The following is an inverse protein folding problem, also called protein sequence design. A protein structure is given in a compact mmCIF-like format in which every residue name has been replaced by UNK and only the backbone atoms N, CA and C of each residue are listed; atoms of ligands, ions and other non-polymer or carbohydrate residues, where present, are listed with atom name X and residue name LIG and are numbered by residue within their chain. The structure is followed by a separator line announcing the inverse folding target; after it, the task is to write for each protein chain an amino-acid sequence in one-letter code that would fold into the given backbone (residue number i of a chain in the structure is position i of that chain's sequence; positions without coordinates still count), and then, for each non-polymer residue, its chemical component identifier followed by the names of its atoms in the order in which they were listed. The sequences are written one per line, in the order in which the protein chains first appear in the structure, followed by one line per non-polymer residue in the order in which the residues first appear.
data_IF_962280120100
#
_entry.id   IF_962280120100
#
_cell.length_a   1.000
_cell.length_b   1.000
_cell.length_c   1.000
_cell.angle_alpha   90.00
_cell.angle_beta   90.00
_cell.angle_gamma   90.00
#
_symmetry.space_group_name_H-M   'P 1'
#
loop_
_entity.id
_entity.type
_entity.pdbx_description
1 polymer ?
#
# COMPACT_ATOMS: atom_id res chain seq x y z
N UNK A 1 15.45 9.30 -15.72
CA UNK A 1 14.91 8.74 -14.92
C UNK A 1 15.61 7.38 -14.69
N UNK A 2 15.57 6.98 -13.21
CA UNK A 2 16.27 5.54 -13.10
C UNK A 2 15.61 4.13 -13.81
N UNK A 3 16.86 3.21 -13.96
CA UNK A 3 16.26 2.01 -14.68
C UNK A 3 15.05 1.01 -13.64
N UNK A 4 15.17 1.39 -12.33
CA UNK A 4 14.05 0.48 -11.80
C UNK A 4 12.89 1.49 -11.54
N UNK A 5 12.99 2.72 -11.90
CA UNK A 5 11.78 3.43 -12.05
C UNK A 5 11.15 2.67 -13.50
N UNK A 6 11.67 3.07 -14.11
CA UNK A 6 11.27 2.63 -15.86
C UNK A 6 10.93 1.04 -15.62
N UNK A 7 11.53 -0.30 -15.17
CA UNK A 7 11.34 -1.17 -14.91
C UNK A 7 9.46 -1.62 -14.09
N UNK A 8 9.36 -0.23 -13.11
CA UNK A 8 8.28 -0.50 -12.37
C UNK A 8 7.37 -0.22 -13.09
N UNK A 9 7.34 1.23 -13.80
CA UNK A 9 6.43 1.82 -14.64
C UNK A 9 6.16 0.69 -15.79
N UNK A 10 6.84 -0.34 -16.92
CA UNK A 10 6.38 -1.65 -17.25
C UNK A 10 5.68 -2.08 -16.32
N UNK A 11 6.03 -2.63 -15.40
CA UNK A 11 5.39 -3.92 -14.65
C UNK A 11 3.81 -3.47 -14.63
N UNK A 12 3.79 -2.01 -13.83
CA UNK A 12 2.57 -1.42 -13.95
C UNK A 12 1.57 -1.51 -15.33
N UNK A 13 2.27 -0.84 -16.27
CA UNK A 13 1.18 -1.17 -17.68
C UNK A 13 0.82 -2.69 -17.98
N UNK A 14 1.89 -3.58 -17.82
CA UNK A 14 1.64 -5.23 -17.90
C UNK A 14 0.32 -5.55 -16.93
N UNK A 15 0.24 -5.33 -15.86
CA UNK A 15 -0.71 -5.45 -14.81
C UNK A 15 -2.07 -4.67 -15.19
N UNK A 16 -2.43 -3.75 -15.65
CA UNK A 16 -2.84 -2.75 -16.03
C UNK A 16 -3.57 -3.43 -17.78
N UNK A 17 -2.80 -3.88 -18.63
CA UNK A 17 -3.41 -4.48 -19.53
C UNK A 17 -3.73 -6.34 -19.68
N UNK A 18 -3.22 -7.43 -18.13
CA UNK A 18 -3.82 -8.38 -17.66
C UNK A 18 -4.84 -8.05 -17.06
N UNK A 19 -5.25 -7.19 -16.19
CA UNK A 19 -6.49 -6.67 -14.91
C UNK A 19 -7.48 -6.14 -16.48
N UNK A 20 -7.27 -5.55 -17.27
CA UNK A 20 -8.55 -5.57 -18.47
C UNK A 20 -8.94 -6.25 -19.15
N UNK A 21 -7.71 -7.25 -19.29
CA UNK A 21 -8.24 -8.41 -20.15
C UNK A 21 -9.03 -9.45 -18.91
N UNK A 22 -8.31 -9.96 -18.16
CA UNK A 22 -9.57 -10.10 -16.81
C UNK A 22 -10.83 -10.27 -16.78
N UNK A 23 -10.54 -8.81 -16.64
CA UNK A 23 -11.88 -8.15 -16.58
C UNK A 23 -12.83 -8.41 -16.98
N UNK A 24 -12.69 -8.53 -18.72
CA UNK A 24 -13.17 -8.78 -19.98
C UNK A 24 -14.06 -10.47 -19.93
N UNK A 25 -13.07 -11.13 -19.62
CA UNK A 25 -13.08 -12.48 -19.35
C UNK A 25 -14.33 -12.74 -18.36
N UNK A 26 -13.86 -12.59 -17.20
CA UNK A 26 -14.26 -13.16 -15.71
C UNK A 26 -14.63 -12.32 -14.84
N UNK A 27 -15.42 -10.91 -15.79
CA UNK A 27 -15.69 -9.82 -14.85
C UNK A 27 -15.29 -8.85 -13.82
N UNK A 28 -15.28 -7.86 -13.16
CA UNK A 28 -15.22 -7.05 -11.89
C UNK A 28 -14.77 -7.66 -11.06
N UNK A 29 -15.04 -9.03 -10.67
CA UNK A 29 -14.88 -9.23 -9.30
C UNK A 29 -13.74 -10.71 -9.55
N UNK A 30 -12.91 -10.48 -11.12
CA UNK A 30 -11.78 -11.40 -11.34
C UNK A 30 -11.17 -11.59 -9.68
N UNK A 31 -10.36 -10.74 -9.36
CA UNK A 31 -9.22 -11.46 -8.41
C UNK A 31 -10.35 -11.70 -6.80
N UNK A 32 -11.36 -11.94 -7.03
CA UNK A 32 -11.93 -12.28 -5.32
C UNK A 32 -11.40 -13.55 -4.74
N UNK A 33 -10.89 -14.27 -5.50
CA UNK A 33 -10.31 -15.80 -5.37
C UNK A 33 -8.72 -15.86 -5.26
N UNK A 34 -8.35 -14.94 -6.03
CA UNK A 34 -6.96 -15.06 -6.57
C UNK A 34 -6.00 -14.19 -5.59
N UNK A 35 -6.48 -13.52 -4.86
CA UNK A 35 -5.79 -12.41 -3.94
C UNK A 35 -4.43 -12.21 -4.75
N UNK A 36 -4.09 -11.77 -6.16
CA UNK A 36 -3.06 -11.42 -6.75
C UNK A 36 -2.79 -9.58 -6.30
N UNK A 37 -1.19 -9.39 -6.08
CA UNK A 37 -0.92 -8.17 -5.48
C UNK A 37 -0.89 -7.34 -6.11
N UNK A 38 -1.43 -5.78 -6.57
CA UNK A 38 -1.31 -4.84 -7.78
C UNK A 38 0.47 -4.82 -7.54
N UNK A 39 0.83 -4.39 -8.35
CA UNK A 39 2.46 -3.75 -8.18
C UNK A 39 2.48 -2.48 -7.29
N UNK A 40 3.29 -2.19 -6.61
CA UNK A 40 2.76 -0.51 -6.03
C UNK A 40 2.41 0.59 -6.87
N UNK A 41 1.54 1.59 -6.39
CA UNK A 41 1.23 2.76 -7.28
C UNK A 41 0.14 2.50 -8.43
N UNK A 42 -0.23 0.77 -8.83
CA UNK A 42 -1.02 0.47 -9.55
C UNK A 42 -2.63 1.14 -9.22
N UNK A 43 -2.45 1.08 -8.19
CA UNK A 43 -3.68 1.32 -7.05
C UNK A 43 -4.18 2.42 -6.46
N UNK A 44 -4.83 3.43 -6.14
CA UNK A 44 -5.17 4.45 -5.03
C UNK A 44 -4.48 5.87 -6.22
N UNK A 45 -4.48 5.75 -7.50
CA UNK A 45 -3.96 6.53 -8.21
C UNK A 45 -4.56 6.62 -9.47
N UNK A 46 -4.76 7.79 -10.09
CA UNK A 46 -5.21 7.90 -11.42
C UNK A 46 -3.98 7.71 -12.70
N UNK A 47 -4.02 7.23 -13.28
CA UNK A 47 -2.94 7.06 -14.78
C UNK A 47 -2.56 8.55 -14.98
N UNK A 48 -3.44 9.34 -14.65
CA UNK A 48 -2.55 10.90 -14.96
C UNK A 48 -1.83 11.52 -13.77
N UNK A 49 -1.84 10.76 -13.00
CA UNK A 49 -0.79 11.25 -11.50
C UNK A 49 0.31 10.52 -11.62
N UNK A 50 0.11 8.76 -12.19
CA UNK A 50 1.23 8.52 -12.25
C UNK A 50 2.75 9.21 -12.50
N UNK A 51 2.96 9.73 -13.89
CA UNK A 51 4.18 10.15 -13.84
C UNK A 51 4.61 11.18 -13.27
N UNK A 52 3.74 11.93 -12.08
CA UNK A 52 4.03 12.98 -11.19
C UNK A 52 4.46 11.96 -10.12
N UNK A 53 4.23 10.99 -9.69
CA UNK A 53 5.00 9.82 -8.49
C UNK A 53 6.51 9.90 -9.00
N UNK A 54 6.03 9.29 -10.28
CA UNK A 54 7.62 8.86 -10.50
C UNK A 54 8.46 9.98 -10.36
N UNK A 55 8.48 11.30 -11.07
CA UNK A 55 8.93 12.29 -10.95
C UNK A 55 9.75 12.40 -9.58
N UNK A 56 8.92 12.35 -8.50
CA UNK A 56 8.85 12.39 -7.03
C UNK A 56 9.84 11.75 -6.48
N UNK A 57 9.72 10.46 -6.63
CA UNK A 57 10.58 9.27 -6.35
C UNK A 57 12.27 9.18 -7.38
N UNK A 58 12.16 9.61 -8.75
CA UNK A 58 13.10 9.94 -9.32
C UNK A 58 14.09 11.24 -8.26
N UNK A 59 13.89 12.03 -8.39
CA UNK A 59 13.85 13.74 -7.10
C UNK A 59 14.59 12.85 -5.88
N UNK A 60 13.72 12.41 -5.27
CA UNK A 60 14.36 11.60 -3.61
C UNK A 60 15.47 10.68 -3.52
N UNK A 61 15.51 9.66 -4.90
CA UNK A 61 16.15 8.80 -5.12
C UNK A 61 17.40 9.31 -5.63
N UNK A 62 17.42 10.71 -6.91
CA UNK A 62 18.55 11.27 -6.98
C UNK A 62 19.82 11.92 -5.74
N UNK A 63 19.03 12.55 -4.53
CA UNK A 63 19.44 13.09 -3.64
C UNK A 63 19.61 11.84 -2.02
N UNK A 64 19.03 10.76 -2.18
CA UNK A 64 19.21 10.15 -0.99
C UNK A 64 20.24 8.80 -1.79
N UNK A 65 20.68 8.79 -2.84
CA UNK A 65 21.28 7.92 -3.27
C UNK A 65 22.59 7.81 -3.11
N UNK A 66 23.18 9.23 -3.15
CA UNK A 66 24.99 9.78 -2.82
C UNK A 66 25.11 9.45 -1.24
N UNK A 67 23.91 9.49 -0.49
CA UNK A 67 24.11 8.91 0.92
C UNK A 67 24.31 7.98 1.27
N UNK A 68 23.90 6.90 0.41
CA UNK A 68 24.25 5.50 1.01
C UNK A 68 23.08 4.46 1.28
N UNK A 69 21.93 5.68 0.57
CA UNK A 69 20.66 4.43 0.33
C UNK A 69 20.90 4.11 -1.19
N UNK A 70 19.44 3.12 -1.66
CA UNK A 70 19.45 2.26 -2.44
C UNK A 70 17.80 1.81 -2.64
N UNK A 71 17.51 2.35 -3.89
CA UNK A 71 15.58 1.83 -4.50
C UNK A 71 15.63 0.88 -4.87
N UNK A 72 14.87 0.08 -4.30
CA UNK A 72 14.43 -1.31 -4.77
C UNK A 72 13.50 -1.41 -5.73
N UNK A 73 13.43 -2.36 -6.60
CA UNK A 73 12.54 -2.66 -7.61
C UNK A 73 10.86 -2.41 -7.07
N UNK A 74 10.69 -2.31 -6.24
CA UNK A 74 9.55 -2.12 -5.30
C UNK A 74 9.43 -0.76 -5.33
N UNK A 75 10.22 0.12 -5.52
CA UNK A 75 10.58 2.08 -5.18
C UNK A 75 10.14 1.91 -3.65
N UNK A 76 10.69 1.20 -3.13
CA UNK A 76 11.12 1.13 -1.50
C UNK A 76 12.59 1.78 -1.35
N UNK A 77 12.54 2.98 -0.53
CA UNK A 77 14.18 3.00 0.22
C UNK A 77 14.62 1.97 1.01
N UNK A 78 16.01 1.22 0.70
CA UNK A 78 17.19 0.73 1.75
C UNK A 78 17.87 1.19 1.73
N UNK A 79 18.40 1.23 3.77
CA UNK A 79 19.53 1.42 4.05
C UNK A 79 19.83 -0.12 4.65
N UNK A 80 21.13 -0.18 4.43
CA UNK A 80 21.96 -1.87 4.95
C UNK A 80 20.58 -2.50 4.90
N UNK A 81 19.87 -3.33 6.10
CA UNK A 81 19.09 -4.34 5.92
C UNK A 81 17.73 -3.54 6.36
N UNK A 82 17.51 -2.39 6.37
CA UNK A 82 16.38 -1.38 6.74
C UNK A 82 15.57 -1.02 5.70
N UNK A 83 14.27 -1.01 5.61
CA UNK A 83 13.81 -0.62 4.53
C UNK A 83 12.89 0.22 4.70
N UNK A 84 12.21 1.25 4.07
CA UNK A 84 11.25 2.75 3.78
C UNK A 84 10.59 2.57 3.20
N UNK A 85 9.06 2.58 3.63
CA UNK A 85 8.08 2.15 2.62
C UNK A 85 7.38 3.38 1.93
N UNK A 86 6.96 3.83 0.54
CA UNK A 86 6.36 4.96 0.20
C UNK A 86 5.23 4.88 -0.10
N UNK A 87 3.83 5.15 0.39
CA UNK A 87 2.73 5.06 -0.18
C UNK A 87 1.73 6.50 -0.97
N UNK A 88 1.47 6.31 -2.02
CA UNK A 88 1.41 7.36 -2.69
C UNK A 88 -0.62 6.92 -2.81
N UNK A 89 -1.53 8.07 -2.45
CA UNK A 89 -2.46 7.83 -2.55
C UNK A 89 -3.50 9.17 -3.31
N UNK A 90 -4.31 9.08 -4.32
CA UNK A 90 -4.85 10.68 -4.49
C UNK A 90 -6.15 10.88 -3.96
N UNK A 91 -6.38 11.95 -3.71
CA UNK A 91 -7.62 12.61 -2.95
C UNK A 91 -9.08 12.16 -4.21
N UNK A 92 -10.17 11.80 -3.49
CA UNK A 92 -11.38 11.80 -4.29
C UNK A 92 -12.21 12.91 -4.02
N UNK A 93 -12.77 13.17 -5.02
CA UNK A 93 -13.86 14.36 -4.75
C UNK A 93 -15.10 13.71 -4.99
N UNK A 94 -16.75 13.71 -4.31
CA UNK A 94 -17.64 12.85 -4.32
C UNK A 94 -18.79 14.00 -5.22
N UNK A 95 -19.13 13.73 -6.88
CA UNK A 95 -19.92 13.94 -7.83
C UNK A 95 -21.22 14.00 -7.58
N UNK A 96 -22.60 14.51 -7.93
CA UNK A 96 -23.33 13.63 -7.94
C UNK A 96 -23.41 12.54 -9.29
N UNK A 97 -23.80 11.55 -8.76
CA UNK A 97 -24.06 9.82 -9.69
C UNK A 97 -25.30 10.43 -10.76
N UNK A 98 -24.88 10.36 -12.06
CA UNK A 98 -25.45 10.37 -13.06
C UNK A 98 -26.05 8.83 -13.76
N UNK A 99 -27.31 8.31 -13.09
CA UNK A 99 -27.61 7.00 -13.67
C UNK A 99 -27.06 6.27 -14.77
N UNK A 100 -26.59 5.41 -14.58
CA UNK A 100 -26.22 4.41 -15.99
C UNK A 100 -27.54 4.15 -16.76
N UNK A 101 -27.89 3.54 -18.27
CA UNK A 101 -29.02 3.48 -18.77
C UNK A 101 -29.62 1.92 -18.33
N UNK A 102 -28.10 1.24 -17.64
CA UNK A 102 -29.10 -0.41 -16.52
C UNK A 102 -29.28 0.13 -15.49
N UNK A 103 -28.95 1.06 -14.23
CA UNK A 103 -30.15 1.74 -13.23
C UNK A 103 -31.30 2.45 -13.66
N UNK A 104 -30.98 3.49 -15.23
CA UNK A 104 -32.90 3.59 -15.58
C UNK A 104 -33.44 2.89 -15.74
N UNK A 105 -33.24 1.70 -16.53
CA UNK A 105 -34.07 0.41 -16.74
C UNK A 105 -34.80 -0.15 -15.80
N UNK A 106 -34.17 -0.61 -14.53
CA UNK A 106 -34.03 -0.69 -13.56
C UNK A 106 -34.94 0.03 -13.19
N UNK A 107 -34.65 1.37 -12.79
CA UNK A 107 -36.17 2.09 -12.29
C UNK A 107 -37.27 2.43 -13.03
N UNK A 108 -37.26 2.35 -14.05
CA UNK A 108 -38.83 2.31 -15.03
C UNK A 108 -38.83 0.76 -14.84
N UNK A 109 -38.31 -0.50 -14.53
CA UNK A 109 -39.02 -1.44 -14.39
C UNK A 109 -39.53 -1.67 -13.04
N UNK A 110 -38.62 -0.87 -11.73
CA UNK A 110 -39.24 -0.67 -10.25
C UNK A 110 -40.71 0.21 -10.26
N UNK A 111 -40.69 1.24 -11.23
CA UNK A 111 -42.22 2.21 -11.66
C UNK A 111 -43.28 1.44 -11.97
N UNK A 112 -43.32 0.72 -13.01
CA UNK A 112 -43.87 -0.83 -13.24
C UNK A 112 -44.14 -1.74 -12.64
N UNK A 113 -43.31 -2.21 -11.63
CA UNK A 113 -44.11 -3.21 -10.38
C UNK A 113 -44.51 -2.83 -9.27
N UNK A 114 -44.48 -1.40 -8.86
CA UNK A 114 -44.94 -0.55 -7.57
C UNK A 114 -46.07 -0.26 -7.88
N UNK A 115 -46.27 0.16 -9.34
CA UNK A 115 -47.80 0.37 -9.80
C UNK A 115 -48.63 -0.83 -9.20
N UNK A 116 -48.19 -1.65 -9.44
CA UNK A 116 -49.17 -3.28 -9.31
C UNK A 116 -48.80 -4.01 -8.23
N UNK A 117 -48.10 -4.08 -7.49
CA UNK A 117 -47.47 -4.55 -6.05
C UNK A 117 -46.71 -3.46 -5.37
N UNK A 118 -47.62 -3.44 -4.34
CA UNK A 118 -47.05 -2.44 -3.60
C UNK A 118 -45.65 -2.87 -2.20
N UNK A 119 -45.39 -4.26 -2.60
CA UNK A 119 -43.90 -4.51 -1.90
C UNK A 119 -42.77 -4.57 -3.21
N UNK A 120 -42.86 -4.23 -4.13
CA UNK A 120 -41.86 -3.79 -4.63
C UNK A 120 -40.41 -2.94 -3.89
N UNK A 121 -39.19 -3.51 -4.08
CA UNK A 121 -38.41 -2.43 -3.66
C UNK A 121 -37.90 -1.80 -4.61
N UNK A 122 -37.20 -0.68 -4.42
CA UNK A 122 -36.35 0.47 -5.11
C UNK A 122 -35.12 0.32 -4.95
N UNK A 123 -34.45 -0.26 -6.58
CA UNK A 123 -33.59 -0.62 -6.34
C UNK A 123 -32.51 0.86 -5.90
N UNK A 124 -31.71 -0.28 -5.26
CA UNK A 124 -30.44 1.15 -4.60
C UNK A 124 -29.49 1.81 -5.62
N UNK A 125 -29.50 2.72 -5.85
CA UNK A 125 -28.50 3.10 -6.99
C UNK A 125 -28.00 4.20 -5.58
N UNK A 126 -26.29 4.28 -6.20
CA UNK A 126 -25.69 5.31 -5.79
C UNK A 126 -25.88 6.61 -5.76
N UNK A 127 -25.52 7.69 -4.75
CA UNK A 127 -26.25 8.79 -4.94
C UNK A 127 -24.77 9.78 -4.85
N UNK A 128 -24.29 9.25 -4.98
CA UNK A 128 -22.50 9.87 -5.13
C UNK A 128 -21.22 8.73 -6.16
N UNK A 129 -20.49 9.46 -7.18
CA UNK A 129 -19.62 8.70 -7.41
C UNK A 129 -18.07 9.32 -6.78
N UNK A 130 -17.24 8.45 -6.48
CA UNK A 130 -15.77 9.20 -6.22
C UNK A 130 -14.78 9.02 -7.65
N UNK A 131 -14.53 10.77 -7.62
CA UNK A 131 -13.91 10.88 -8.74
C UNK A 131 -11.91 11.49 -8.07
N UNK A 132 -11.25 10.75 -8.67
CA UNK A 132 -9.69 11.90 -8.30
C UNK A 132 -9.45 12.98 -8.90
N UNK A 133 -9.48 14.00 -7.81
CA UNK A 133 -9.07 15.14 -7.95
C UNK A 133 -7.67 15.91 -8.39
N UNK A 134 -6.62 15.05 -8.73
CA UNK A 134 -4.90 15.11 -8.60
C UNK A 134 -4.36 15.80 -7.67
N UNK A 135 -4.61 15.62 -6.42
CA UNK A 135 -4.06 15.94 -5.12
C UNK A 135 -3.63 14.37 -4.64
N UNK A 136 -2.29 15.04 -4.60
CA UNK A 136 -2.10 13.23 -3.84
C UNK A 136 -1.42 13.97 -2.54
N UNK A 137 -0.71 12.47 -1.61
CA UNK A 137 -0.84 12.37 -0.86
C UNK A 137 0.42 11.60 -0.33
N UNK A 138 1.24 11.21 0.13
CA UNK A 138 2.52 10.50 -0.11
C UNK A 138 2.68 10.20 2.14
N UNK A 139 2.72 9.05 1.82
CA UNK A 139 2.78 8.00 3.75
C UNK A 139 4.19 7.52 3.53
N UNK A 140 4.49 8.06 4.33
CA UNK A 140 6.41 6.94 4.98
C UNK A 140 6.17 6.23 5.46
N UNK A 141 6.31 4.83 5.18
CA UNK A 141 6.14 3.86 6.38
C UNK A 141 5.05 4.22 7.57
N UNK A 142 3.97 4.54 7.00
CA UNK A 142 2.29 4.23 8.05
C UNK A 142 1.99 5.50 8.69
N UNK A 143 3.60 6.18 8.82
CA UNK A 143 3.43 6.81 10.28
C UNK A 143 3.43 8.41 9.82
N UNK A 144 4.59 9.03 9.15
CA UNK A 144 4.13 10.55 8.68
C UNK A 144 3.51 10.74 6.79
N UNK A 145 2.77 11.71 7.08
CA UNK A 145 1.93 11.88 5.68
C UNK A 145 2.21 13.36 5.03
N UNK A 146 2.28 13.47 3.86
CA UNK A 146 2.71 14.72 3.52
C UNK A 146 1.48 14.46 2.19
N UNK A 147 0.88 16.08 1.87
CA UNK A 147 -0.03 16.14 1.77
C UNK A 147 0.03 17.50 0.30
N UNK A 148 -0.74 17.54 -0.93
CA UNK A 148 -0.83 18.48 -1.45
C UNK A 148 -2.15 19.72 -1.05
N UNK A 149 -1.71 20.80 -0.49
CA UNK A 149 -2.79 21.39 -0.45
C UNK A 149 -2.57 23.07 -0.87
N UNK A 150 -3.61 23.94 -0.82
CA UNK A 150 -3.29 25.15 -1.13
C UNK A 150 -1.95 25.98 -1.21
N UNK A 151 -1.28 25.76 -0.02
CA UNK A 151 0.09 26.40 -0.10
C UNK A 151 1.07 26.05 -0.62
N UNK A 152 1.04 23.97 -0.76
CA UNK A 152 2.86 23.81 -1.47
C UNK A 152 2.24 22.37 -2.33
N UNK A 153 2.89 22.14 -2.88
CA UNK A 153 2.45 20.72 -3.32
C UNK A 153 3.61 19.95 -2.93
N UNK A 154 3.56 18.59 -3.00
CA UNK A 154 4.83 17.33 -2.38
C UNK A 154 6.22 17.89 -3.19
N UNK A 155 6.50 18.62 -4.28
CA UNK A 155 7.21 19.09 -4.44
C UNK A 155 8.51 20.12 -4.34
N UNK A 156 7.57 20.79 -3.21
CA UNK A 156 7.52 22.11 -2.41
C UNK A 156 8.63 21.25 -0.99
N UNK A 157 8.35 19.75 -0.63
CA UNK A 157 8.38 19.34 0.59
C UNK A 157 9.60 18.32 0.49
N UNK A 158 10.48 18.43 -0.85
CA UNK A 158 11.53 16.92 -0.64
C UNK A 158 12.18 16.85 0.67
N UNK A 159 12.72 18.38 0.83
CA UNK A 159 13.97 18.31 2.28
C UNK A 159 12.73 17.78 2.96
N UNK A 160 11.86 17.77 3.61
CA UNK A 160 11.13 17.10 4.42
C UNK A 160 11.08 16.00 4.54
N UNK A 161 10.54 15.52 3.29
CA UNK A 161 10.23 14.07 3.37
C UNK A 161 11.62 13.20 3.00
N UNK A 162 12.75 13.49 2.81
CA UNK A 162 14.21 12.69 3.15
C UNK A 162 14.43 12.47 4.56
N UNK A 163 14.35 13.73 5.23
CA UNK A 163 14.18 14.08 6.55
C UNK A 163 13.24 12.62 7.43
N UNK A 164 11.92 13.09 6.92
CA UNK A 164 11.26 11.86 7.32
C UNK A 164 11.69 10.16 7.20
N UNK A 165 12.04 10.28 5.93
CA UNK A 165 12.86 9.08 5.43
C UNK A 165 14.03 8.49 6.34
N UNK A 166 14.76 9.43 7.02
CA UNK A 166 16.09 9.40 7.89
C UNK A 166 15.20 8.71 8.97
N UNK A 167 14.47 10.01 9.36
CA UNK A 167 13.87 9.04 10.67
C UNK A 167 12.90 8.24 10.81
N UNK A 168 12.25 7.42 9.81
CA UNK A 168 11.22 6.60 10.01
C UNK A 168 12.97 5.20 9.57
N UNK A 169 13.79 5.24 9.00
CA UNK A 169 14.68 4.48 8.86
C UNK A 169 15.39 4.46 10.32
N UNK A 170 15.73 4.94 10.95
CA UNK A 170 16.21 4.60 12.27
C UNK A 170 15.49 4.10 13.35
N UNK A 171 14.22 4.58 13.15
CA UNK A 171 12.65 3.61 13.59
C UNK A 171 12.64 2.02 13.54
N UNK A 172 12.55 2.01 12.02
CA UNK A 172 12.94 0.57 12.29
C UNK A 172 14.06 -0.69 12.18
N UNK A 173 15.14 0.50 12.50
CA UNK A 173 17.05 -0.03 12.73
C UNK A 173 16.27 -0.05 14.40
N UNK A 174 15.96 0.38 15.05
CA UNK A 174 16.05 0.20 16.62
C UNK A 174 14.77 -0.55 16.68
N UNK A 175 13.70 -0.57 16.47
CA UNK A 175 12.98 -1.97 16.34
C UNK A 175 13.43 -3.31 16.18
N UNK A 176 13.76 -3.38 15.21
CA UNK A 176 14.70 -4.24 14.37
C UNK A 176 16.21 -5.09 15.70
N UNK A 177 17.03 -3.60 15.61
CA UNK A 177 17.58 -4.21 16.88
C UNK A 177 17.26 -4.75 18.24
N UNK A 178 16.41 -4.18 18.81
CA UNK A 178 15.36 -4.65 19.87
C UNK A 178 14.94 -6.17 19.95
N UNK A 179 14.28 -6.27 18.94
CA UNK A 179 13.84 -7.51 18.32
C UNK A 179 14.86 -8.55 18.32
N UNK A 180 16.19 -8.47 17.71
CA UNK A 180 17.23 -9.16 18.04
C UNK A 180 17.82 -9.78 19.42
N UNK A 181 17.63 -8.44 20.12
CA UNK A 181 18.54 -8.94 21.53
C UNK A 181 16.96 -10.03 22.25
N UNK A 182 15.92 -9.11 22.26
CA UNK A 182 14.61 -10.24 22.74
C UNK A 182 14.79 -11.42 22.45
N UNK A 183 15.04 -11.78 20.98
CA UNK A 183 15.43 -13.22 20.61
C UNK A 183 16.33 -13.51 21.39
N UNK A 184 17.58 -13.39 21.59
CA UNK A 184 18.79 -13.60 22.07
C UNK A 184 18.46 -13.93 23.25
N UNK A 185 17.57 -13.46 24.11
CA UNK A 185 17.93 -13.49 25.59
C UNK A 185 16.52 -14.40 25.68
N UNK A 186 15.78 -14.46 24.97
CA UNK A 186 14.44 -15.83 24.89
C UNK A 186 15.79 -17.33 24.90
N UNK A 187 16.34 -16.93 23.80
CA UNK A 187 17.41 -18.54 23.65
C UNK A 187 18.12 -19.15 24.73
N UNK A 188 18.48 -17.75 25.35
CA UNK A 188 19.46 -17.81 26.05
C UNK A 188 18.74 -18.61 27.41
N UNK A 189 17.38 -18.01 27.86
CA UNK A 189 16.72 -18.38 28.70
C UNK A 189 16.50 -19.87 28.90
N UNK A 190 15.81 -20.13 27.49
CA UNK A 190 15.81 -21.89 26.91
C UNK A 190 16.90 -22.68 27.31
N UNK A 191 17.89 -22.10 26.82
CA UNK A 191 19.18 -22.70 26.99
C UNK A 191 19.57 -23.29 28.24
N UNK A 192 19.27 -22.45 29.09
CA UNK A 192 19.45 -22.29 30.72
C UNK A 192 18.84 -22.97 31.17
N UNK A 193 17.16 -23.24 30.81
CA UNK A 193 16.01 -24.00 31.46
C UNK A 193 15.92 -25.63 31.05
N UNK A 194 17.10 -25.62 29.67
CA UNK A 194 17.21 -27.06 29.00
C UNK A 194 18.40 -27.55 30.53
N UNK A 195 19.61 -26.62 30.37
CA UNK A 195 20.58 -27.02 31.27
C UNK A 195 20.09 -27.38 32.56
N UNK A 196 19.04 -26.41 33.16
CA UNK A 196 18.66 -26.69 34.40
C UNK A 196 17.83 -28.47 34.64
N UNK A 197 16.67 -28.28 33.58
CA UNK A 197 16.25 -29.80 33.43
C UNK A 197 17.22 -31.16 33.27
N UNK A 198 18.30 -31.08 32.54
CA UNK A 198 19.17 -32.18 32.71
C UNK A 198 19.69 -32.25 33.82
N UNK A 199 20.75 -31.09 34.30
CA UNK A 199 21.11 -31.34 35.48
C UNK A 199 20.06 -31.95 36.76
N UNK A 200 18.92 -31.47 36.94
CA UNK A 200 17.68 -32.18 38.05
C UNK A 200 17.64 -34.11 36.77
N UNK A 201 17.43 -33.88 35.75
CA UNK A 201 17.40 -35.36 35.35
C UNK A 201 18.66 -36.73 35.95
N UNK A 202 19.75 -35.50 35.77
CA UNK A 202 21.34 -36.67 35.93
C UNK A 202 21.16 -36.97 37.32
N UNK A 203 20.51 -35.91 38.08
CA UNK A 203 20.82 -35.83 39.66
C UNK A 203 19.52 -37.02 40.23
N UNK A 204 18.34 -37.33 39.53
CA UNK A 204 17.29 -37.99 39.93
C UNK A 204 17.95 -39.17 39.28
N UNK A 205 18.53 -39.60 38.62
CA UNK A 205 18.68 -40.77 38.13
C UNK A 205 20.31 -41.33 38.71
N UNK A 206 21.17 -40.72 39.41
CA UNK A 206 21.61 -40.81 40.47
C UNK A 206 21.25 -41.37 41.86
N UNK A 207 20.14 -40.80 42.13
CA UNK A 207 19.52 -41.43 42.94
C UNK A 207 18.45 -42.44 43.33
N UNK A 208 18.34 -42.89 42.27
CA UNK A 208 17.44 -43.96 42.32
C UNK A 208 18.51 -45.48 41.87
#
# INVERSE_FOLDING_TARGET
MRPEIVAHRKRIAEWNKRKRQLERELGPNWNRGRRETPPAFAQGVSEEQQPRIFRLIDALAKAMIPLGWRLTEDLRFAMDQDMVTLTFSEATDQILHTPTREENLKLLEYEEEHKKYDWARKPQIRKYDSVYNGRLSLCINGAKTFRDCRSYVLEDRLEDMMLSIYGEAEQVKQARLAREEAERQRQEQERKREEQRQQYNAEVDRTL
#
